data_IF_371870817019
#
_entry.id   IF_371870817019
#
_cell.length_a   1.000
_cell.length_b   1.000
_cell.length_c   1.000
_cell.angle_alpha   90.00
_cell.angle_beta   90.00
_cell.angle_gamma   90.00
#
_symmetry.space_group_name_H-M   'P 1'
#
loop_
_entity.id
_entity.type
_entity.pdbx_description
1 polymer ?
#
# COMPACT_ATOMS: atom_id res chain seq x y z
N UNK A 1 -24.86 0.16 2.20
CA UNK A 1 -24.80 0.92 2.02
C UNK A 1 -23.69 2.11 1.21
N UNK A 2 -24.62 3.04 0.76
CA UNK A 2 -23.16 3.45 -0.21
C UNK A 2 -23.02 4.67 -0.13
N UNK A 3 -21.29 4.73 0.79
CA UNK A 3 -20.46 5.71 1.32
C UNK A 3 -20.35 6.94 0.11
N UNK A 4 -21.00 7.73 0.06
CA UNK A 4 -21.32 8.82 -0.75
C UNK A 4 -19.37 9.44 -1.28
N UNK A 5 -19.44 9.05 -2.46
CA UNK A 5 -18.28 9.42 -3.49
C UNK A 5 -18.12 10.94 -4.00
N UNK A 6 -19.25 11.51 -3.40
CA UNK A 6 -19.99 13.16 -3.39
C UNK A 6 -18.37 14.11 -3.12
N UNK A 7 -18.38 14.40 -1.85
CA UNK A 7 -17.59 14.70 -1.66
C UNK A 7 -15.71 15.01 -1.73
N UNK A 8 -15.29 13.79 -2.41
CA UNK A 8 -14.30 13.75 -3.27
C UNK A 8 -14.06 13.92 -4.27
N UNK A 9 -14.97 13.93 -5.19
CA UNK A 9 -14.97 14.52 -6.89
C UNK A 9 -15.12 16.21 -6.26
N UNK A 10 -16.04 16.67 -5.21
CA UNK A 10 -15.48 18.21 -5.23
C UNK A 10 -14.46 19.05 -4.84
N UNK A 11 -13.62 17.96 -4.13
CA UNK A 11 -12.71 18.62 -3.79
C UNK A 11 -11.86 18.09 -5.22
N UNK A 12 -11.10 17.13 -5.72
CA UNK A 12 -10.62 17.33 -6.65
C UNK A 12 -11.27 18.36 -7.54
N UNK A 13 -12.34 18.56 -8.33
CA UNK A 13 -13.20 19.45 -8.90
C UNK A 13 -12.02 20.89 -8.56
N UNK A 14 -12.62 21.45 -7.15
CA UNK A 14 -11.92 22.52 -6.80
C UNK A 14 -10.37 22.54 -7.13
N UNK A 15 -9.74 21.52 -6.91
CA UNK A 15 -8.39 21.34 -7.29
C UNK A 15 -8.29 22.14 -8.86
N UNK A 16 -8.62 21.42 -9.60
CA UNK A 16 -8.62 21.73 -10.73
C UNK A 16 -9.26 22.86 -11.62
N UNK A 17 -10.49 23.50 -10.59
CA UNK A 17 -10.39 25.09 -10.92
C UNK A 17 -9.61 26.11 -10.10
N UNK A 18 -8.58 26.06 -9.27
CA UNK A 18 -7.63 26.95 -8.63
C UNK A 18 -6.81 26.52 -9.81
N UNK A 19 -6.19 25.40 -10.74
CA UNK A 19 -5.12 25.94 -11.55
C UNK A 19 -5.07 26.52 -12.34
N UNK A 20 -5.86 27.88 -12.88
CA UNK A 20 -6.32 28.95 -13.54
C UNK A 20 -4.92 29.94 -13.47
N UNK A 21 -4.31 29.55 -12.40
CA UNK A 21 -3.09 30.73 -11.83
C UNK A 21 -2.03 30.95 -11.20
N UNK A 22 -1.58 29.64 -11.53
CA UNK A 22 -0.14 28.98 -10.67
C UNK A 22 -0.22 27.53 -11.83
N UNK A 23 1.53 27.34 -11.80
CA UNK A 23 2.30 26.61 -12.84
C UNK A 23 1.63 25.24 -12.18
N UNK A 24 0.52 24.91 -12.62
CA UNK A 24 0.32 23.35 -12.16
C UNK A 24 1.50 22.08 -13.29
N UNK A 25 1.36 21.12 -12.21
CA UNK A 25 2.15 19.84 -12.72
C UNK A 25 2.06 18.89 -12.91
N UNK A 26 1.73 18.19 -13.72
CA UNK A 26 1.28 16.84 -14.07
C UNK A 26 2.42 15.46 -13.99
N UNK A 27 2.31 14.62 -13.33
CA UNK A 27 3.54 13.22 -12.82
C UNK A 27 3.15 12.06 -13.12
N UNK A 28 4.42 11.29 -13.56
CA UNK A 28 4.24 9.90 -13.35
C UNK A 28 5.26 9.43 -12.88
N UNK A 29 5.23 8.14 -11.77
CA UNK A 29 6.08 7.62 -11.21
C UNK A 29 6.40 6.02 -11.00
N UNK A 30 7.07 5.20 -10.92
CA UNK A 30 6.99 3.99 -10.61
C UNK A 30 8.03 3.74 -9.50
N UNK A 31 7.34 2.42 -8.63
CA UNK A 31 8.56 2.17 -7.66
C UNK A 31 7.17 1.23 -6.60
N UNK A 32 7.52 1.30 -5.42
CA UNK A 32 6.41 0.38 -4.36
C UNK A 32 5.73 2.01 -3.95
N UNK A 33 4.25 1.43 -4.34
CA UNK A 33 3.55 0.31 -4.16
C UNK A 33 3.09 0.24 -5.56
N UNK A 34 3.32 0.69 -6.84
CA UNK A 34 3.52 0.20 -8.59
C UNK A 34 3.76 1.74 -9.21
N UNK A 35 2.51 1.93 -10.38
CA UNK A 35 2.47 2.44 -11.18
C UNK A 35 1.87 4.06 -10.52
N UNK A 36 2.37 5.55 -10.45
CA UNK A 36 1.63 6.65 -10.02
C UNK A 36 1.63 7.62 -10.62
N UNK A 37 -0.33 7.93 -10.73
CA UNK A 37 -0.23 9.30 -11.54
C UNK A 37 -0.70 10.41 -11.14
N UNK A 38 -0.55 11.44 -10.75
CA UNK A 38 -0.40 12.60 -9.72
C UNK A 38 -0.81 14.56 -10.75
N UNK A 39 -0.95 14.85 -9.44
CA UNK A 39 -0.75 16.68 -9.71
C UNK A 39 -0.56 17.10 -8.73
N UNK A 40 1.21 17.93 -9.03
CA UNK A 40 1.32 18.78 -8.27
C UNK A 40 0.81 20.66 -8.26
N UNK A 41 0.49 20.94 -7.32
CA UNK A 41 0.25 22.88 -7.04
C UNK A 41 1.21 23.62 -6.58
N UNK A 42 2.31 24.12 -6.97
CA UNK A 42 3.09 24.96 -5.97
C UNK A 42 2.22 25.80 -5.39
N UNK A 43 2.15 26.20 -3.93
CA UNK A 43 1.26 27.30 -3.65
C UNK A 43 2.19 28.89 -3.60
N UNK A 44 3.58 28.21 -2.65
CA UNK A 44 4.39 29.57 -3.37
C UNK A 44 6.03 28.79 -2.98
N UNK A 45 7.03 29.43 -3.21
CA UNK A 45 8.54 28.92 -3.52
C UNK A 45 8.59 27.97 -1.90
N UNK A 46 8.19 28.02 -1.37
CA UNK A 46 8.49 26.56 -0.33
C UNK A 46 7.58 25.98 -0.05
N UNK A 47 6.04 25.66 -0.59
CA UNK A 47 5.14 24.91 -0.24
C UNK A 47 4.20 24.72 -1.87
N UNK A 48 4.36 23.17 -1.54
CA UNK A 48 3.77 22.44 -2.87
C UNK A 48 2.33 21.60 -2.16
N UNK A 49 1.61 21.07 -2.78
CA UNK A 49 0.39 20.39 -2.90
C UNK A 49 0.11 19.40 -3.46
N UNK A 50 0.11 18.54 -3.35
CA UNK A 50 0.02 17.37 -3.79
C UNK A 50 -1.29 16.22 -3.91
N UNK A 51 -1.63 15.13 -5.01
CA UNK A 51 -2.89 14.47 -4.97
C UNK A 51 -2.51 13.49 -6.20
N UNK A 52 -1.89 12.20 -5.29
CA UNK A 52 -1.64 11.26 -6.52
C UNK A 52 -2.78 9.85 -6.65
N UNK A 53 -2.67 9.11 -7.43
CA UNK A 53 -3.38 7.47 -7.56
C UNK A 53 -2.29 6.36 -7.59
N UNK A 54 -1.87 5.85 -6.97
CA UNK A 54 -1.08 4.44 -7.09
C UNK A 54 -1.63 3.22 -7.34
N UNK A 55 -1.50 2.20 -8.33
CA UNK A 55 -1.59 1.10 -8.11
C UNK A 55 -0.51 0.11 -8.91
N UNK A 56 -0.20 -0.95 -8.45
CA UNK A 56 0.41 -2.37 -9.67
C UNK A 56 -0.94 -3.50 -9.37
N UNK A 57 -2.17 -2.62 -10.01
CA UNK A 57 -2.71 -3.84 -10.33
C UNK A 57 -3.38 -4.66 -9.04
N UNK A 58 -4.99 -5.89 -9.48
CA UNK A 58 -4.75 -6.84 -8.96
C UNK A 58 -3.65 -7.77 -9.71
N UNK A 59 -3.44 -8.41 -8.48
CA UNK A 59 -2.27 -9.67 -8.94
C UNK A 59 -2.82 -10.86 -8.35
N UNK A 60 -2.88 -11.48 -9.36
CA UNK A 60 -2.94 -13.52 -8.87
C UNK A 60 -1.53 -14.00 -9.24
N UNK A 61 -1.71 -14.73 -8.09
CA UNK A 61 -0.26 -15.97 -8.47
C UNK A 61 -0.74 -17.00 -7.72
N UNK A 62 -0.80 -18.12 -8.99
CA UNK A 62 -0.89 -19.38 -8.44
C UNK A 62 0.15 -20.19 -8.32
N UNK A 63 0.94 -21.15 -7.11
CA UNK A 63 2.02 -21.90 -7.68
C UNK A 63 1.64 -23.33 -6.64
N UNK A 64 2.31 -24.25 -7.25
CA UNK A 64 2.26 -25.72 -6.36
C UNK A 64 3.78 -26.04 -5.89
N UNK A 65 3.78 -25.77 -4.59
CA UNK A 65 5.10 -26.74 -4.67
C UNK A 65 4.91 -28.15 -3.21
N UNK A 66 5.85 -28.48 -3.49
CA UNK A 66 6.08 -30.04 -3.17
C UNK A 66 4.44 -30.71 -2.73
N UNK A 67 3.49 -30.72 -3.84
CA UNK A 67 2.09 -30.89 -3.71
C UNK A 67 1.51 -29.88 -2.61
N UNK A 68 1.16 -28.79 -1.92
CA UNK A 68 1.08 -27.93 -1.61
C UNK A 68 0.66 -26.84 -2.48
N UNK A 69 -0.54 -26.38 -2.85
CA UNK A 69 -1.06 -25.49 -3.34
C UNK A 69 -1.23 -23.95 -2.66
N UNK A 70 -0.58 -22.78 -3.28
CA UNK A 70 -0.06 -21.85 -3.22
C UNK A 70 -1.21 -21.15 -3.95
N UNK A 71 -1.78 -19.97 -2.97
CA UNK A 71 -2.72 -18.87 -3.92
C UNK A 71 -2.33 -18.09 -3.37
N UNK A 72 -1.73 -16.56 -4.08
CA UNK A 72 -1.90 -15.35 -3.41
C UNK A 72 -2.83 -14.09 -4.19
N UNK A 73 -3.32 -13.22 -3.49
CA UNK A 73 -4.02 -12.30 -4.21
C UNK A 73 -3.34 -11.27 -3.68
N UNK A 74 -3.32 -9.80 -4.86
CA UNK A 74 -2.58 -9.06 -3.87
C UNK A 74 -3.69 -7.64 -4.84
N UNK A 75 -4.53 -6.87 -3.81
CA UNK A 75 -5.32 -5.88 -4.14
C UNK A 75 -4.18 -4.40 -3.93
N UNK A 76 -3.95 -3.31 -4.62
CA UNK A 76 -2.92 -2.22 -4.35
C UNK A 76 -3.44 -0.88 -5.04
N UNK A 77 -4.53 -0.45 -4.56
CA UNK A 77 -5.07 0.93 -4.83
C UNK A 77 -4.51 1.44 -3.75
N UNK A 78 -4.03 2.82 -4.16
CA UNK A 78 -3.83 4.19 -3.23
C UNK A 78 -4.51 5.27 -3.51
N UNK A 79 -5.09 6.25 -3.59
CA UNK A 79 -5.29 7.39 -3.18
C UNK A 79 -4.28 8.37 -2.23
N UNK A 80 -3.33 9.60 -2.15
CA UNK A 80 -2.95 10.45 -1.09
C UNK A 80 -3.11 11.73 -1.53
N UNK A 81 -2.90 12.83 -0.76
CA UNK A 81 -2.48 14.12 -0.86
C UNK A 81 -1.56 14.16 0.40
N UNK A 82 -0.47 14.97 -0.57
CA UNK A 82 0.40 15.52 0.19
C UNK A 82 0.46 17.00 0.62
N UNK A 83 1.55 17.27 1.46
CA UNK A 83 1.83 19.07 1.48
C UNK A 83 3.33 18.54 1.47
N UNK A 84 4.01 19.19 0.27
CA UNK A 84 5.47 18.95 0.34
C UNK A 84 6.53 20.96 1.18
N UNK A 85 7.13 20.42 1.78
CA UNK A 85 8.08 21.67 2.36
C UNK A 85 9.52 21.62 1.94
N UNK A 86 9.69 22.65 0.97
CA UNK A 86 11.35 23.29 0.83
C UNK A 86 12.08 23.53 1.64
N UNK A 87 13.12 23.07 2.29
CA UNK A 87 13.88 24.06 3.60
C UNK A 87 14.67 24.65 2.74
N UNK A 88 15.29 24.50 1.98
CA UNK A 88 15.85 25.07 1.01
C UNK A 88 15.40 25.50 -0.67
N UNK A 89 16.47 26.56 -1.01
CA UNK A 89 16.15 26.82 -2.77
C UNK A 89 16.65 25.66 -3.78
N UNK A 90 15.91 24.25 -3.35
CA UNK A 90 16.61 23.38 -4.31
C UNK A 90 15.36 22.29 -4.13
N UNK A 91 15.52 21.46 -5.13
CA UNK A 91 14.04 20.11 -5.44
C UNK A 91 14.17 19.24 -4.21
N UNK A 92 14.75 19.50 -3.23
CA UNK A 92 14.61 18.59 -1.86
C UNK A 92 13.58 18.76 -1.15
N UNK A 93 12.98 18.13 -0.74
CA UNK A 93 11.45 18.20 0.13
C UNK A 93 11.24 17.53 1.25
N UNK A 94 11.12 17.79 2.01
CA UNK A 94 9.77 17.24 3.05
C UNK A 94 8.42 16.77 2.94
N UNK A 95 7.89 15.52 2.79
CA UNK A 95 6.57 15.52 2.93
C UNK A 95 5.55 15.28 3.43
N UNK A 96 4.93 15.50 4.07
CA UNK A 96 3.88 14.88 4.95
C UNK A 96 2.60 14.87 4.20
N UNK A 97 1.57 13.09 4.94
CA UNK A 97 0.18 13.49 4.53
C UNK A 97 -0.57 12.54 4.73
N UNK A 98 -1.60 12.00 3.91
CA UNK A 98 -2.61 11.67 4.40
C UNK A 98 -2.95 10.20 2.93
N UNK A 99 -3.22 8.99 3.20
CA UNK A 99 -3.36 8.56 1.65
C UNK A 99 -4.54 7.56 2.61
N UNK A 100 -5.35 7.38 1.44
CA UNK A 100 -6.68 6.17 1.56
C UNK A 100 -6.36 5.10 0.72
N UNK A 101 -5.99 3.85 1.31
CA UNK A 101 -5.63 2.78 1.09
C UNK A 101 -6.73 1.73 0.57
N UNK A 102 -6.37 0.92 -0.20
CA UNK A 102 -7.40 -0.19 -0.46
C UNK A 102 -6.58 -1.40 -0.73
N UNK A 103 -5.44 -1.63 0.19
CA UNK A 103 -4.33 -2.72 0.11
C UNK A 103 -5.06 -3.66 1.03
N UNK A 104 -4.81 -5.05 0.39
CA UNK A 104 -5.39 -6.14 0.61
C UNK A 104 -4.41 -7.34 0.21
N UNK A 105 -4.00 -8.41 0.91
CA UNK A 105 -3.30 -9.56 0.71
C UNK A 105 -3.99 -10.69 1.03
N UNK A 106 -4.59 -11.44 0.30
CA UNK A 106 -4.90 -12.79 0.17
C UNK A 106 -4.15 -13.85 0.12
N UNK A 107 -3.57 -14.87 1.08
CA UNK A 107 -2.70 -15.74 1.04
C UNK A 107 -3.59 -17.03 1.19
N UNK A 108 -3.80 -18.19 0.23
CA UNK A 108 -4.25 -19.58 0.83
C UNK A 108 -3.12 -20.49 0.30
N UNK A 109 -2.81 -21.78 0.93
CA UNK A 109 -2.39 -22.74 0.94
C UNK A 109 -2.94 -23.91 1.53
N UNK A 110 -3.53 -25.37 0.64
CA UNK A 110 -3.68 -26.09 0.33
C UNK A 110 -2.87 -27.41 0.24
N UNK A 111 -2.91 -28.45 0.41
CA UNK A 111 -2.09 -29.83 0.47
C UNK A 111 -3.00 -31.19 0.85
N UNK A 112 -2.15 -31.98 -0.35
CA UNK A 112 -2.68 -32.92 0.71
C UNK A 112 -1.29 -34.34 0.48
N UNK A 113 -1.28 -34.84 1.60
CA UNK A 113 -0.42 -36.10 1.72
C UNK A 113 1.54 -35.54 2.42
N UNK A 114 1.24 -34.13 2.80
CA UNK A 114 2.32 -33.32 3.33
C UNK A 114 2.48 -33.22 4.60
N UNK A 115 3.08 -33.29 5.50
CA UNK A 115 3.52 -32.60 6.84
C UNK A 115 3.90 -31.60 7.11
N UNK A 116 3.04 -30.75 7.29
CA UNK A 116 3.39 -29.15 7.64
C UNK A 116 3.61 -29.02 9.16
N UNK A 117 4.42 -28.11 9.48
CA UNK A 117 4.57 -27.47 10.82
C UNK A 117 3.69 -26.13 11.02
N UNK A 118 2.43 -26.29 11.91
CA UNK A 118 2.45 -25.35 12.82
C UNK A 118 2.28 -25.25 14.23
N UNK A 119 2.81 -23.90 14.59
CA UNK A 119 2.81 -24.17 16.32
C UNK A 119 3.85 -24.71 16.38
N UNK A 120 3.91 -25.79 17.25
CA UNK A 120 4.58 -26.68 17.70
C UNK A 120 4.58 -28.27 16.59
N UNK A 121 3.40 -28.18 16.52
CA UNK A 121 2.76 -29.34 15.87
C UNK A 121 2.89 -29.76 14.75
N UNK A 122 2.85 -31.58 14.37
CA UNK A 122 3.13 -31.53 12.81
C UNK A 122 1.92 -32.03 12.15
N UNK A 123 1.15 -31.62 10.75
CA UNK A 123 0.18 -32.09 10.45
C UNK A 123 0.26 -32.83 9.16
N UNK A 124 0.07 -33.79 9.13
CA UNK A 124 0.02 -34.64 7.32
C UNK A 124 -1.66 -34.51 7.02
N UNK A 125 -1.14 -33.18 6.50
CA UNK A 125 -2.44 -32.56 5.64
C UNK A 125 -2.97 -33.35 4.55
N UNK A 126 -4.39 -33.66 4.87
CA UNK A 126 -5.46 -34.03 3.93
C UNK A 126 -6.12 -32.79 2.49
N UNK A 127 -6.54 -33.57 1.86
CA UNK A 127 -7.36 -32.98 0.69
C UNK A 127 -8.38 -31.22 0.84
N UNK A 128 -8.92 -31.89 2.49
CA UNK A 128 -9.54 -30.73 3.24
C UNK A 128 -8.68 -29.97 3.90
N UNK A 129 -7.72 -30.18 3.85
CA UNK A 129 -6.60 -29.34 5.37
C UNK A 129 -6.27 -27.98 4.12
N UNK A 130 -6.45 -26.47 5.12
CA UNK A 130 -5.67 -25.37 4.09
C UNK A 130 -5.52 -24.41 5.25
N UNK A 131 -4.62 -23.82 5.20
CA UNK A 131 -4.80 -22.41 5.70
C UNK A 131 -4.86 -21.00 5.00
N UNK A 132 -5.70 -20.32 5.12
CA UNK A 132 -6.28 -18.64 4.36
C UNK A 132 -5.51 -18.11 5.55
N UNK A 133 -5.14 -16.94 5.27
CA UNK A 133 -4.39 -15.87 5.86
C UNK A 133 -4.76 -14.50 4.83
N UNK A 134 -5.28 -13.68 5.36
CA UNK A 134 -5.90 -12.42 4.91
C UNK A 134 -5.21 -11.37 5.74
N UNK A 135 -4.44 -10.25 5.02
CA UNK A 135 -3.82 -9.17 5.69
C UNK A 135 -4.86 -8.12 5.23
N UNK A 136 -5.36 -7.28 5.78
CA UNK A 136 -5.72 -5.98 5.49
C UNK A 136 -5.07 -4.73 6.20
N UNK A 137 -4.83 -3.79 5.42
CA UNK A 137 -4.24 -2.65 5.21
C UNK A 137 -4.85 -1.56 5.98
N UNK A 138 -4.86 -0.48 7.00
CA UNK A 138 -5.99 0.94 7.16
C UNK A 138 -6.25 1.11 5.96
N UNK A 139 -7.49 1.55 6.16
CA UNK A 139 -8.24 2.42 4.57
C UNK A 139 -7.98 3.33 4.81
N UNK A 140 -7.38 4.16 5.64
CA UNK A 140 -6.48 5.94 6.10
C UNK A 140 -5.11 5.39 7.03
N UNK A 141 -4.08 6.37 6.44
CA UNK A 141 -2.65 6.32 6.86
C UNK A 141 -1.72 7.37 6.76
N UNK A 142 -0.88 7.73 7.99
CA UNK A 142 -0.24 9.32 8.21
C UNK A 142 1.28 8.08 6.93
N UNK A 143 1.57 9.88 6.24
CA UNK A 143 2.74 9.47 5.33
C UNK A 143 3.37 10.23 5.56
N UNK A 144 4.95 10.37 5.50
CA UNK A 144 5.80 11.09 5.65
C UNK A 144 6.84 10.53 5.26
N UNK A 145 7.80 11.37 4.69
CA UNK A 145 8.75 10.96 3.51
C UNK A 145 9.58 12.37 3.10
N UNK A 146 10.62 12.18 2.41
CA UNK A 146 11.51 12.94 1.80
C UNK A 146 11.55 12.62 0.12
N UNK A 147 11.78 13.93 -0.94
CA UNK A 147 11.69 13.24 -2.42
C UNK A 147 12.66 14.79 -2.85
N UNK A 148 12.30 14.63 -3.92
CA UNK A 148 13.51 15.25 -5.48
C UNK A 148 12.03 16.04 -6.24
N UNK A 149 12.33 17.43 -6.25
CA UNK A 149 11.39 17.73 -7.75
C UNK A 149 10.28 18.34 -7.05
N UNK A 150 9.18 18.81 -7.95
CA UNK A 150 7.69 19.03 -7.48
C UNK A 150 7.49 20.96 -7.03
N UNK A 151 8.79 21.15 -6.93
CA UNK A 151 9.05 22.84 -6.74
C UNK A 151 8.37 23.56 -7.70
N UNK A 152 8.28 25.09 -8.02
CA UNK A 152 7.68 25.92 -8.78
C UNK A 152 9.05 26.65 -9.23
N UNK A 153 8.70 26.59 -11.15
CA UNK A 153 9.72 27.15 -11.80
C UNK A 153 9.37 27.01 -13.00
N UNK A 154 10.14 27.26 -14.20
CA UNK A 154 10.10 27.50 -15.79
C UNK A 154 8.98 25.89 -16.20
N UNK A 155 8.11 26.34 -17.09
CA UNK A 155 7.60 24.94 -18.02
C UNK A 155 8.47 24.27 -18.65
N UNK A 156 7.86 23.16 -18.24
CA UNK A 156 9.26 21.77 -18.80
C UNK A 156 8.83 20.41 -18.36
N UNK A 157 9.61 19.68 -18.78
CA UNK A 157 10.52 18.17 -18.47
C UNK A 157 11.10 18.31 -17.36
N UNK A 158 10.41 17.33 -16.07
CA UNK A 158 11.29 17.31 -14.71
C UNK A 158 11.66 15.86 -14.55
N UNK A 159 12.25 16.15 -13.19
CA UNK A 159 12.53 14.17 -12.79
C UNK A 159 12.23 14.65 -11.49
N UNK A 160 11.13 13.42 -10.65
CA UNK A 160 11.21 13.08 -9.45
C UNK A 160 11.52 11.92 -8.72
N UNK A 161 11.44 12.07 -7.87
CA UNK A 161 12.05 10.83 -6.61
C UNK A 161 10.98 11.09 -5.13
N UNK A 162 10.63 9.88 -4.90
CA UNK A 162 9.88 9.98 -3.34
C UNK A 162 10.37 8.66 -2.55
N UNK A 163 10.78 8.66 -1.04
CA UNK A 163 11.04 8.10 -0.48
C UNK A 163 10.52 8.01 1.13
N UNK A 164 9.80 7.71 1.49
CA UNK A 164 8.98 7.66 2.61
C UNK A 164 7.91 6.38 3.50
N UNK A 165 7.28 6.49 3.82
CA UNK A 165 6.36 5.04 4.76
C UNK A 165 4.64 5.98 4.98
N UNK A 166 4.17 5.25 4.43
CA UNK A 166 2.90 5.09 5.31
C UNK A 166 3.01 4.24 6.23
N UNK A 167 2.51 5.51 7.81
CA UNK A 167 2.66 5.03 9.06
C UNK A 167 1.16 4.24 9.54
N UNK A 168 1.26 2.58 9.61
CA UNK A 168 -0.02 2.10 9.93
C UNK A 168 0.50 0.61 9.88
N UNK A 169 -0.57 0.04 10.87
CA UNK A 169 -0.50 -1.10 10.93
C UNK A 169 -1.67 -2.42 10.23
N UNK A 170 -0.75 -3.52 9.97
CA UNK A 170 -2.12 -4.21 8.97
C UNK A 170 -2.39 -5.01 10.01
N UNK A 171 -3.68 -5.50 9.52
CA UNK A 171 -4.42 -6.64 10.44
C UNK A 171 -4.18 -8.24 9.83
N UNK A 172 -3.72 -9.40 10.53
CA UNK A 172 -4.12 -10.52 9.85
C UNK A 172 -5.54 -11.20 10.60
N UNK A 173 -5.56 -11.99 9.57
CA UNK A 173 -6.89 -13.08 10.15
C UNK A 173 -6.35 -14.17 9.31
N UNK A 174 -6.31 -15.26 10.27
CA UNK A 174 -6.01 -16.91 9.83
C UNK A 174 -6.79 -17.54 9.59
N UNK A 175 -7.43 -18.35 8.99
CA UNK A 175 -8.85 -19.10 8.82
C UNK A 175 -8.24 -20.78 8.40
N UNK A 176 -8.05 -21.33 9.79
CA UNK A 176 -7.50 -23.13 8.92
C UNK A 176 -8.81 -23.63 8.74
N UNK A 177 -8.60 -24.59 8.15
CA UNK A 177 -9.21 -26.09 7.55
C UNK A 177 -8.82 -27.09 7.52
N UNK A 178 -10.24 -27.73 7.47
CA UNK A 178 -10.41 -29.19 8.11
C UNK A 178 -9.40 -29.47 9.65
N UNK A 179 -8.43 -30.28 9.95
CA UNK A 179 -7.63 -31.14 10.76
C UNK A 179 -6.90 -29.84 11.86
N UNK A 180 -6.49 -29.12 10.74
CA UNK A 180 -6.00 -27.51 11.77
C UNK A 180 -7.11 -26.86 12.19
N UNK A 181 -8.28 -26.80 11.82
CA UNK A 181 -9.70 -26.43 12.19
C UNK A 181 -9.97 -27.16 13.50
N UNK A 182 -9.54 -28.03 14.10
CA UNK A 182 -10.08 -29.33 14.79
C UNK A 182 -9.69 -28.88 16.41
N UNK A 183 -10.13 -29.19 17.60
CA UNK A 183 -9.87 -28.87 18.86
C UNK A 183 -8.04 -29.19 19.11
N UNK A 184 -7.66 -30.30 18.62
CA UNK A 184 -6.62 -30.98 18.23
C UNK A 184 -5.34 -29.88 18.11
N UNK A 185 -5.52 -29.30 17.18
CA UNK A 185 -4.89 -27.86 16.16
C UNK A 185 -5.12 -26.56 16.84
N UNK A 186 -5.90 -26.47 17.59
CA UNK A 186 -6.33 -25.01 17.86
C UNK A 186 -4.98 -24.25 19.17
N UNK A 187 -4.44 -24.67 19.57
CA UNK A 187 -3.53 -24.38 20.49
C UNK A 187 -2.30 -23.94 19.43
N UNK A 188 -1.54 -24.83 18.24
CA UNK A 188 -0.76 -24.61 17.60
C UNK A 188 -0.93 -23.56 16.58
N UNK A 189 -2.27 -23.87 16.25
CA UNK A 189 -3.05 -22.66 14.94
C UNK A 189 -2.61 -21.05 15.52
N UNK A 190 -3.28 -21.16 17.29
CA UNK A 190 -3.44 -19.97 18.07
C UNK A 190 -2.12 -19.54 18.46
N UNK A 191 -1.04 -20.36 18.34
CA UNK A 191 0.31 -19.68 18.58
C UNK A 191 0.90 -19.12 17.50
N UNK A 192 0.57 -19.72 16.05
CA UNK A 192 1.15 -19.21 14.50
C UNK A 192 0.37 -18.24 14.21
N UNK A 193 -0.79 -18.24 14.78
CA UNK A 193 -1.54 -16.91 14.44
C UNK A 193 -0.91 -15.60 15.23
N UNK A 194 -0.80 -15.80 16.38
CA UNK A 194 -0.03 -14.76 17.78
C UNK A 194 1.27 -14.96 17.01
N UNK A 195 1.77 -15.28 16.54
CA UNK A 195 3.24 -14.81 15.98
C UNK A 195 3.13 -14.62 14.38
N UNK A 196 2.41 -14.15 13.73
CA UNK A 196 2.11 -13.81 12.46
C UNK A 196 1.48 -12.64 12.85
N UNK A 197 0.35 -12.35 13.53
CA UNK A 197 0.13 -11.12 14.47
C UNK A 197 1.31 -10.07 15.24
N UNK A 198 1.84 -10.68 15.73
CA UNK A 198 2.89 -9.93 16.70
C UNK A 198 4.40 -9.79 15.68
N UNK A 199 4.30 -10.19 14.62
CA UNK A 199 5.11 -9.77 13.65
C UNK A 199 4.74 -8.89 12.77
N UNK A 200 3.45 -8.56 11.76
CA UNK A 200 3.16 -7.29 11.48
C UNK A 200 2.95 -6.21 12.05
N UNK A 201 2.35 -6.28 13.66
CA UNK A 201 1.98 -5.47 14.64
C UNK A 201 3.27 -4.36 15.16
N UNK A 202 4.05 -5.30 14.79
CA UNK A 202 5.50 -4.53 15.05
C UNK A 202 5.88 -3.61 13.78
N UNK A 203 5.60 -3.92 12.62
CA UNK A 203 5.24 -3.39 11.26
C UNK A 203 4.94 -2.10 11.50
N UNK A 204 4.70 -0.97 11.74
CA UNK A 204 4.32 -0.17 12.04
C UNK A 204 4.10 1.00 10.39
N UNK A 205 5.53 0.57 9.89
CA UNK A 205 5.62 1.56 9.17
C UNK A 205 6.60 0.94 7.67
N UNK A 206 5.32 1.36 6.60
CA UNK A 206 5.44 0.39 5.58
C UNK A 206 5.82 1.15 4.49
N UNK A 207 7.62 0.82 3.64
CA UNK A 207 8.54 2.05 2.95
C UNK A 207 7.74 2.02 1.41
N UNK A 208 7.87 3.19 1.00
CA UNK A 208 7.34 3.62 -0.12
C UNK A 208 8.24 4.60 -0.67
N UNK A 209 8.45 3.69 -2.23
CA UNK A 209 9.76 4.28 -3.40
C UNK A 209 9.49 4.66 -4.42
N UNK A 210 9.76 5.62 -5.16
CA UNK A 210 9.63 6.25 -6.61
C UNK A 210 10.27 6.87 -7.04
N UNK A 211 10.43 6.27 -8.30
CA UNK A 211 11.11 7.49 -9.42
C UNK A 211 10.49 7.81 -10.64
N UNK A 212 10.27 9.18 -11.00
CA UNK A 212 9.33 9.57 -12.01
C UNK A 212 9.86 10.54 -12.71
N UNK A 213 8.75 11.02 -13.67
CA UNK A 213 8.89 12.09 -14.61
C UNK A 213 7.66 13.45 -14.91
N UNK A 214 7.52 14.34 -14.72
CA UNK A 214 7.20 15.55 -14.88
C UNK A 214 6.83 16.31 -15.80
N UNK A 215 5.48 17.13 -15.52
CA UNK A 215 5.60 18.27 -17.01
C UNK A 215 5.18 19.06 -16.07
N UNK A 216 5.73 20.73 -15.81
CA UNK A 216 5.10 21.80 -15.34
C UNK A 216 4.80 22.27 -16.60
N UNK A 217 3.82 23.13 -16.82
CA UNK A 217 2.70 24.03 -17.47
C UNK A 217 3.53 25.62 -17.53
#
# INVERSE_FOLDING_TARGET
MSRSILPLLTVAAALCAASAAQAAEVYTAIGAPGLMLGVAQPINNQITLRADLASAGNRSRNSTQEGIAYQGKLKSGRFAVFGDWFPMDSGFRITAGLTSNDYKLDLDASGAGRTVKVGDGSYTLTAADGLAVAMRFPSTTPYLGIGWGHRLGDSGWRFNADLGAMIGTASVTVTPRGQLASPLAQADVAKETAQLRDKVEKTKAIPQLSIGVSYVF
#
